data_IF_448357118124
#
_entry.id   IF_448357118124
#
_cell.length_a   1.000
_cell.length_b   1.000
_cell.length_c   1.000
_cell.angle_alpha   90.00
_cell.angle_beta   90.00
_cell.angle_gamma   90.00
#
_symmetry.space_group_name_H-M   'P 1'
#
loop_
_entity.id
_entity.type
_entity.pdbx_description
1 polymer ?
#
# COMPACT_ATOMS: atom_id res chain seq x y z
N UNK A 1 5.60 -21.15 -2.56
CA UNK A 1 5.29 -20.35 -3.52
C UNK A 1 3.41 -20.57 -3.87
N UNK A 2 2.95 -21.78 -3.12
CA UNK A 2 1.54 -21.80 -2.86
C UNK A 2 0.47 -20.45 -2.66
N UNK A 3 1.53 -20.06 -1.18
CA UNK A 3 0.75 -18.99 -0.20
C UNK A 3 0.93 -17.77 -1.67
N UNK A 4 1.96 -17.22 -2.12
CA UNK A 4 2.31 -16.39 -3.04
C UNK A 4 1.33 -16.07 -3.99
N UNK A 5 0.84 -17.57 -5.01
CA UNK A 5 -0.04 -17.43 -5.79
C UNK A 5 -1.70 -17.11 -5.36
N UNK A 6 -2.11 -17.90 -4.27
CA UNK A 6 -3.25 -17.63 -3.54
C UNK A 6 -3.01 -15.91 -3.05
N UNK A 7 -1.92 -15.43 -2.77
CA UNK A 7 -2.16 -13.92 -2.19
C UNK A 7 -2.52 -12.77 -3.86
N UNK A 8 -1.63 -12.99 -4.69
CA UNK A 8 -1.91 -12.73 -6.10
C UNK A 8 -3.16 -12.61 -6.56
N UNK A 9 -4.09 -14.17 -6.73
CA UNK A 9 -5.03 -14.11 -7.08
C UNK A 9 -6.17 -13.28 -5.92
N UNK A 10 -5.76 -12.97 -4.72
CA UNK A 10 -6.72 -12.10 -3.89
C UNK A 10 -6.93 -10.86 -4.40
N UNK A 11 -5.59 -10.55 -4.58
CA UNK A 11 -5.16 -8.95 -5.04
C UNK A 11 -6.03 -8.83 -6.40
N UNK A 12 -5.83 -9.38 -7.13
CA UNK A 12 -6.44 -9.24 -8.55
C UNK A 12 -8.06 -9.61 -8.32
N UNK A 13 -8.23 -10.71 -7.39
CA UNK A 13 -9.83 -10.44 -7.26
C UNK A 13 -10.36 -9.33 -6.51
N UNK A 14 -9.89 -8.56 -5.65
CA UNK A 14 -10.08 -7.73 -5.20
C UNK A 14 -10.25 -6.48 -5.89
N UNK A 15 -9.70 -5.98 -7.05
CA UNK A 15 -9.60 -5.26 -8.23
C UNK A 15 -10.98 -5.30 -8.74
N UNK A 16 -11.19 -6.88 -9.13
CA UNK A 16 -12.33 -7.16 -9.68
C UNK A 16 -13.66 -6.94 -9.19
N UNK A 17 -13.65 -6.99 -7.70
CA UNK A 17 -14.77 -6.30 -6.89
C UNK A 17 -14.75 -4.85 -6.79
N UNK A 18 -14.09 -4.27 -6.91
CA UNK A 18 -14.05 -2.76 -6.29
C UNK A 18 -14.35 -1.78 -7.64
N UNK A 19 -13.37 -1.71 -8.30
CA UNK A 19 -13.18 -1.03 -9.43
C UNK A 19 -14.51 -1.50 -10.53
N UNK A 20 -15.25 -0.27 -11.04
CA UNK A 20 -16.18 -0.83 -12.47
C UNK A 20 -15.78 -0.79 -13.52
N UNK A 21 -15.32 -0.34 -13.51
CA UNK A 21 -13.79 -0.21 -14.88
C UNK A 21 -13.32 -1.29 -15.23
N UNK A 22 -13.43 -2.37 -14.42
CA UNK A 22 -12.78 -3.75 -14.40
C UNK A 22 -13.29 -4.53 -15.77
N UNK A 23 -13.05 -4.98 -16.63
CA UNK A 23 -13.70 -5.78 -17.70
C UNK A 23 -13.24 -7.20 -17.17
N UNK A 24 -11.85 -7.62 -16.87
CA UNK A 24 -12.11 -9.19 -16.38
C UNK A 24 -10.35 -8.85 -16.24
N UNK A 25 -10.47 -10.39 -15.63
CA UNK A 25 -9.17 -10.52 -14.59
C UNK A 25 -7.71 -10.46 -15.53
N UNK A 26 -8.04 -11.16 -16.93
CA UNK A 26 -6.22 -10.76 -17.50
C UNK A 26 -6.10 -9.76 -17.66
N UNK A 27 -6.89 -8.59 -18.28
CA UNK A 27 -6.86 -7.41 -18.74
C UNK A 27 -6.17 -6.66 -17.34
N UNK A 28 -6.60 -7.12 -15.89
CA UNK A 28 -6.49 -6.72 -14.52
C UNK A 28 -4.95 -6.66 -14.29
N UNK A 29 -4.65 -8.08 -14.88
CA UNK A 29 -3.45 -8.46 -14.13
C UNK A 29 -1.97 -7.72 -14.99
N UNK A 30 -2.15 -7.52 -16.98
CA UNK A 30 -1.84 -7.12 -17.10
C UNK A 30 -1.60 -5.44 -17.30
N UNK A 31 -2.63 -4.76 -17.30
CA UNK A 31 -2.89 -3.01 -17.07
C UNK A 31 -2.81 -2.60 -16.03
N UNK A 32 -3.40 -2.96 -14.78
CA UNK A 32 -2.77 -2.39 -13.41
C UNK A 32 -1.72 -2.26 -12.62
N UNK A 33 -1.05 -1.36 -12.69
CA UNK A 33 0.12 -0.72 -12.24
C UNK A 33 -0.14 -1.06 -10.57
N UNK A 34 -1.19 -0.95 -10.10
CA UNK A 34 -1.23 -1.06 -8.59
C UNK A 34 -0.71 -2.78 -7.88
N UNK A 35 -1.96 -3.26 -9.54
CA UNK A 35 -1.68 -4.97 -9.04
C UNK A 35 -0.30 -5.51 -9.09
N UNK A 36 0.48 -4.66 -10.52
CA UNK A 36 2.18 -5.07 -10.34
C UNK A 36 2.74 -4.59 -9.65
N UNK A 37 2.91 -3.55 -8.49
CA UNK A 37 3.50 -2.88 -7.31
C UNK A 37 3.30 -4.14 -6.17
N UNK A 38 2.57 -4.69 -5.93
CA UNK A 38 1.91 -5.63 -4.95
C UNK A 38 2.63 -6.51 -5.04
N UNK A 39 2.26 -7.49 -6.30
CA UNK A 39 2.94 -8.49 -6.85
C UNK A 39 4.36 -8.21 -6.00
N UNK A 40 5.40 -7.18 -6.79
CA UNK A 40 6.45 -6.76 -6.79
C UNK A 40 7.12 -6.47 -5.48
N UNK A 41 6.52 -6.28 -4.67
CA UNK A 41 6.35 -6.19 -3.15
C UNK A 41 6.60 -7.14 -2.35
N UNK A 42 5.38 -8.12 -2.42
CA UNK A 42 5.33 -9.40 -2.25
C UNK A 42 6.38 -10.19 -2.31
N UNK A 43 7.49 -9.98 -3.30
CA UNK A 43 8.27 -10.94 -3.78
C UNK A 43 9.64 -10.36 -2.94
N UNK A 44 9.47 -8.81 -2.99
CA UNK A 44 11.15 -8.29 -2.49
C UNK A 44 10.86 -8.05 -0.89
N UNK A 45 9.55 -8.06 -0.24
CA UNK A 45 9.31 -8.72 1.27
C UNK A 45 9.67 -9.70 1.37
N UNK A 46 10.00 -10.84 0.82
CA UNK A 46 10.21 -12.30 0.88
C UNK A 46 11.76 -12.46 1.07
N UNK A 47 12.15 -11.70 0.02
CA UNK A 47 14.16 -11.32 0.02
C UNK A 47 14.59 -10.55 1.25
N UNK A 48 13.85 -9.78 1.29
CA UNK A 48 13.61 -8.80 2.77
C UNK A 48 13.87 -9.88 4.33
N UNK A 49 12.70 -10.17 4.25
CA UNK A 49 13.06 -11.13 5.53
C UNK A 49 13.87 -12.51 5.51
N UNK A 50 13.81 -12.68 4.14
CA UNK A 50 15.29 -13.86 3.95
C UNK A 50 16.62 -13.09 4.80
N UNK A 51 16.72 -11.75 5.14
CA UNK A 51 17.91 -11.16 4.94
C UNK A 51 18.91 -10.65 4.07
N UNK A 52 17.90 -10.99 2.38
CA UNK A 52 18.61 -10.47 1.02
C UNK A 52 18.19 -9.14 0.99
N UNK A 53 18.76 -8.11 2.05
CA UNK A 53 17.89 -6.87 2.00
C UNK A 53 18.90 -5.93 0.70
N UNK A 54 19.50 -5.96 -0.32
CA UNK A 54 20.03 -5.51 -1.46
C UNK A 54 19.45 -5.86 -2.51
N UNK A 55 19.12 -7.46 -2.68
CA UNK A 55 18.04 -7.73 -4.12
C UNK A 55 17.01 -7.18 -3.69
N UNK A 56 16.50 -7.23 -2.71
CA UNK A 56 15.36 -6.36 -1.72
C UNK A 56 15.16 -5.09 -2.30
N UNK A 57 15.78 -4.67 -1.88
CA UNK A 57 16.00 -3.09 -2.32
C UNK A 57 16.05 -2.88 -3.63
N UNK A 58 16.31 -3.69 -4.86
CA UNK A 58 17.18 -3.59 -6.39
C UNK A 58 15.58 -4.12 -6.80
N UNK A 59 14.90 -4.89 -6.30
CA UNK A 59 13.80 -5.36 -6.83
C UNK A 59 12.44 -4.28 -6.15
N UNK A 60 12.45 -3.70 -5.14
CA UNK A 60 11.62 -2.37 -5.23
C UNK A 60 12.00 -0.92 -5.90
N UNK A 61 13.08 -1.16 -6.40
CA UNK A 61 13.31 0.12 -7.00
C UNK A 61 12.92 -0.03 -8.78
N UNK A 62 13.00 -1.38 -9.39
CA UNK A 62 12.79 -1.48 -10.81
C UNK A 62 11.19 -1.87 -10.61
N UNK A 63 10.23 -2.21 -9.55
CA UNK A 63 9.06 -1.83 -9.15
C UNK A 63 8.49 -0.28 -9.44
N UNK A 64 9.16 0.03 -8.63
CA UNK A 64 8.93 1.49 -8.70
C UNK A 64 9.35 2.53 -9.90
N UNK A 65 10.34 2.09 -10.91
CA UNK A 65 10.39 2.10 -12.48
C UNK A 65 9.25 1.95 -13.18
N UNK A 66 8.58 0.67 -13.21
CA UNK A 66 7.68 0.32 -14.09
C UNK A 66 6.91 0.92 -13.52
N UNK A 67 5.98 1.10 -12.20
CA UNK A 67 4.67 1.25 -11.69
C UNK A 67 4.36 2.77 -11.34
N UNK A 68 5.39 3.79 -11.28
CA UNK A 68 5.75 4.79 -10.34
C UNK A 68 4.63 4.54 -8.98
N UNK A 69 4.88 3.67 -8.44
CA UNK A 69 4.32 3.24 -6.82
C UNK A 69 6.39 3.03 -6.36
N UNK A 70 6.40 3.53 -5.57
CA UNK A 70 7.07 3.40 -4.31
C UNK A 70 6.91 2.44 -2.93
N UNK A 71 7.53 1.09 -2.63
CA UNK A 71 6.78 0.63 -1.80
C UNK A 71 8.02 -0.35 -0.93
N UNK A 72 8.45 0.43 0.18
CA UNK A 72 9.45 -0.14 0.71
C UNK A 72 9.43 -1.38 0.76
N UNK A 73 10.30 -2.54 0.92
CA UNK A 73 10.60 -3.92 1.20
C UNK A 73 10.03 -4.81 2.95
N UNK A 74 10.36 -3.46 3.23
CA UNK A 74 9.85 -4.05 5.02
C UNK A 74 8.56 -3.64 5.22
N UNK A 75 7.94 -2.78 4.60
CA UNK A 75 6.61 -2.32 5.06
C UNK A 75 5.59 -3.95 4.89
N UNK A 76 4.84 -4.21 5.54
CA UNK A 76 3.88 -5.07 6.19
C UNK A 76 2.22 -3.89 5.34
N UNK A 77 1.84 -5.74 4.90
CA UNK A 77 0.61 -5.04 3.52
C UNK A 77 -0.13 -6.08 4.39
N UNK A 78 -1.53 -6.28 4.48
CA UNK A 78 -2.14 -7.29 4.71
C UNK A 78 -2.94 -8.08 3.14
N UNK A 79 -3.99 -8.30 3.38
CA UNK A 79 -4.80 -9.01 1.76
C UNK A 79 -5.78 -8.24 1.89
N UNK A 80 -6.12 -8.55 0.17
CA UNK A 80 -6.85 -7.38 -0.83
C UNK A 80 -6.40 -5.97 -0.54
N UNK A 81 -5.24 -5.53 -0.53
CA UNK A 81 -4.75 -4.47 -0.27
C UNK A 81 -5.27 -3.11 -2.15
N UNK A 82 -5.63 -2.60 -1.98
CA UNK A 82 -6.24 -2.44 -3.58
C UNK A 82 -5.18 -0.87 -3.26
N UNK A 83 -4.51 -0.47 -4.86
CA UNK A 83 -3.99 0.46 -4.93
C UNK A 83 -4.55 0.70 -5.92
N UNK A 84 -5.85 1.76 -6.08
CA UNK A 84 -6.62 2.54 -7.59
C UNK A 84 -5.54 3.62 -8.16
N UNK A 85 -5.45 4.16 -9.34
CA UNK A 85 -4.27 4.77 -9.86
C UNK A 85 -2.79 4.87 -9.58
N UNK A 86 -2.16 4.15 -8.77
CA UNK A 86 -0.93 4.14 -8.01
C UNK A 86 -0.11 5.12 -8.10
N UNK A 87 0.14 6.03 -9.22
CA UNK A 87 1.34 6.99 -9.34
C UNK A 87 1.25 7.97 -8.48
N UNK A 88 2.64 8.12 -7.97
CA UNK A 88 3.19 8.48 -6.62
C UNK A 88 2.87 8.29 -5.91
N UNK A 89 2.32 7.17 -5.30
CA UNK A 89 1.83 6.38 -4.13
C UNK A 89 3.54 6.17 -3.20
N UNK A 90 3.68 6.35 -2.02
CA UNK A 90 4.42 5.92 -1.49
C UNK A 90 5.02 5.68 -0.14
N UNK A 91 5.33 4.03 0.23
CA UNK A 91 4.82 3.76 1.16
C UNK A 91 6.13 3.17 1.88
N UNK A 92 6.43 3.83 3.13
CA UNK A 92 7.59 3.69 3.72
C UNK A 92 8.01 2.67 4.87
N UNK A 93 9.40 2.11 4.97
CA UNK A 93 9.64 0.90 5.48
C UNK A 93 9.22 0.37 6.61
N UNK A 94 8.13 0.82 7.73
CA UNK A 94 7.61 0.22 9.04
C UNK A 94 6.26 0.67 8.64
N UNK A 95 5.46 0.69 7.69
CA UNK A 95 3.97 1.26 7.31
C UNK A 95 3.69 -0.29 7.95
N UNK A 96 2.32 -0.14 8.27
CA UNK A 96 1.50 -1.54 8.76
C UNK A 96 0.48 -1.54 7.96
N UNK A 97 0.10 -2.36 6.95
CA UNK A 97 -1.15 -1.79 6.61
C UNK A 97 -1.79 -3.02 6.34
N UNK A 98 -3.18 -3.04 7.03
CA UNK A 98 -4.30 -4.06 7.06
C UNK A 98 -4.85 -4.45 5.85
N UNK A 99 -6.11 -5.49 6.29
CA UNK A 99 -6.71 -6.02 5.07
C UNK A 99 -7.59 -5.13 4.35
N UNK A 100 -8.01 -5.03 3.17
CA UNK A 100 -9.11 -4.55 2.76
C UNK A 100 -9.06 -2.80 2.47
N UNK A 101 -7.36 -2.42 2.80
CA UNK A 101 -7.42 -1.12 2.73
C UNK A 101 -7.11 -0.50 1.12
N UNK A 102 -7.94 0.55 0.44
CA UNK A 102 -7.73 1.30 -0.36
C UNK A 102 -7.31 2.71 -0.44
N UNK A 103 -5.45 3.06 -0.73
CA UNK A 103 -5.14 3.90 -1.28
C UNK A 103 -5.79 4.52 -2.89
N UNK A 104 -5.63 5.63 -3.37
CA UNK A 104 -5.33 6.39 -4.30
C UNK A 104 -4.72 6.59 -4.64
N UNK A 105 -3.68 7.51 -6.25
CA UNK A 105 -3.03 8.11 -6.59
C UNK A 105 -2.40 9.07 -5.33
N UNK A 106 -1.11 9.55 -5.41
CA UNK A 106 -0.20 10.18 -5.31
C UNK A 106 -0.19 10.14 -3.56
N UNK A 107 -0.26 9.24 -2.41
CA UNK A 107 -0.99 9.07 -1.69
C UNK A 107 0.34 8.46 -0.71
N UNK A 108 0.85 9.25 0.40
CA UNK A 108 2.12 9.09 0.80
C UNK A 108 2.05 8.14 2.40
N UNK A 109 2.75 7.49 3.27
CA UNK A 109 2.87 6.70 4.19
C UNK A 109 4.46 7.10 4.68
N UNK A 110 4.25 7.89 5.67
CA UNK A 110 5.44 8.89 5.36
C UNK A 110 6.06 8.83 6.74
N UNK A 111 7.22 8.71 6.91
CA UNK A 111 7.65 9.39 8.42
C UNK A 111 8.32 10.73 8.90
N UNK A 112 8.48 11.04 9.99
CA UNK A 112 8.79 12.15 10.55
C UNK A 112 10.05 12.18 11.66
N UNK A 113 10.21 11.41 11.47
CA UNK A 113 11.91 11.57 12.31
C UNK A 113 12.79 10.16 11.83
N UNK A 114 13.75 10.74 11.52
CA UNK A 114 15.48 10.57 10.96
C UNK A 114 15.79 9.13 12.06
N UNK A 115 15.15 9.14 13.42
CA UNK A 115 15.84 7.75 14.52
C UNK A 115 15.00 6.36 13.85
N UNK A 116 15.93 5.04 14.14
CA UNK A 116 15.47 3.85 13.30
C UNK A 116 14.66 3.66 14.17
N UNK A 117 13.26 2.60 14.27
CA UNK A 117 12.51 2.37 14.77
C UNK A 117 11.23 2.71 14.11
N UNK A 118 10.05 2.12 14.39
CA UNK A 118 8.77 2.05 14.00
C UNK A 118 8.43 4.26 13.61
N UNK A 119 7.81 4.52 12.44
CA UNK A 119 8.02 6.12 12.17
C UNK A 119 6.88 6.37 11.23
N UNK A 120 6.49 5.43 10.52
CA UNK A 120 5.31 5.18 9.71
C UNK A 120 4.08 4.89 10.37
N UNK A 121 2.95 5.25 9.30
CA UNK A 121 1.41 4.57 9.55
C UNK A 121 1.70 3.29 10.19
N UNK A 122 0.52 3.58 10.93
CA UNK A 122 -0.87 2.02 10.85
C UNK A 122 -1.74 2.13 10.37
N UNK A 123 -1.91 1.99 9.04
CA UNK A 123 -3.74 1.60 8.69
C UNK A 123 -4.55 0.20 8.93
N UNK A 124 -5.53 0.04 10.18
CA UNK A 124 -6.24 -1.14 10.30
C UNK A 124 -7.18 -1.12 9.23
N UNK A 125 -7.93 -2.35 8.98
CA UNK A 125 -8.66 -2.64 8.17
C UNK A 125 -9.80 -2.09 6.90
N UNK A 126 -9.83 -2.19 6.63
CA UNK A 126 -10.53 -1.30 5.31
C UNK A 126 -10.61 0.00 5.16
N UNK A 127 -9.69 0.52 5.65
CA UNK A 127 -9.41 1.67 5.46
C UNK A 127 -9.02 2.20 4.16
N UNK A 128 -9.65 3.70 3.91
CA UNK A 128 -9.40 4.10 2.77
C UNK A 128 -8.99 5.59 2.63
N UNK A 129 -7.61 5.91 1.79
CA UNK A 129 -7.42 7.37 1.66
C UNK A 129 -7.17 7.41 0.27
N UNK A 130 -8.00 8.97 0.40
CA UNK A 130 -8.34 9.75 -0.89
C UNK A 130 -7.08 9.88 -1.14
N UNK A 131 -7.34 10.68 -2.58
CA UNK A 131 -6.10 10.77 -3.58
C UNK A 131 -4.83 11.76 -3.37
N UNK A 132 -3.61 11.82 -3.31
CA UNK A 132 -2.41 12.77 -3.03
C UNK A 132 -2.66 13.31 -1.05
N UNK A 133 -3.39 11.79 -0.28
CA UNK A 133 -3.32 12.09 1.35
C UNK A 133 -1.79 11.89 1.74
N UNK A 134 -1.38 13.04 2.78
CA UNK A 134 -0.36 12.54 3.35
C UNK A 134 -0.51 11.84 5.07
N UNK A 135 0.03 10.81 5.30
CA UNK A 135 -0.17 10.18 6.44
C UNK A 135 1.16 10.19 7.13
N UNK A 136 1.59 10.90 8.30
CA UNK A 136 2.80 11.23 8.38
C UNK A 136 2.88 10.81 9.96
N UNK A 137 4.36 9.96 10.41
CA UNK A 137 4.76 9.40 11.25
C UNK A 137 3.79 8.09 12.22
N UNK A 138 4.39 7.51 13.35
CA UNK A 138 4.12 6.15 14.03
C UNK A 138 2.49 6.48 14.57
N UNK A 139 1.48 6.36 13.55
CA UNK A 139 0.33 7.06 14.34
C UNK A 139 -0.95 6.03 13.61
N UNK A 140 -2.05 6.02 14.48
CA UNK A 140 -2.55 4.75 14.03
C UNK A 140 -4.21 5.44 13.31
N UNK A 141 -4.49 4.75 11.95
CA UNK A 141 -5.63 5.52 11.07
C UNK A 141 -6.26 4.50 11.65
N UNK A 142 -8.08 4.14 12.31
CA UNK A 142 -8.64 3.57 12.61
C UNK A 142 -9.36 2.61 11.37
N UNK A 143 -9.97 1.36 12.09
CA UNK A 143 -10.49 0.68 10.99
C UNK A 143 -11.62 0.87 10.70
N UNK A 144 -11.93 1.14 8.90
CA UNK A 144 -13.17 1.37 8.34
C UNK A 144 -12.95 3.42 8.26
N UNK A 145 -11.86 4.13 8.54
CA UNK A 145 -11.92 5.00 8.58
C UNK A 145 -11.94 5.54 7.03
N UNK A 146 -12.01 6.88 6.74
CA UNK A 146 -11.91 7.73 5.58
C UNK A 146 -11.12 8.82 5.35
N UNK A 147 -10.05 9.26 5.00
CA UNK A 147 -9.16 10.24 5.01
C UNK A 147 -9.70 10.92 3.44
N UNK A 148 -9.79 12.20 3.76
CA UNK A 148 -10.06 12.88 1.92
C UNK A 148 -9.02 13.18 1.30
N UNK A 149 -9.41 13.42 0.30
CA UNK A 149 -8.27 13.87 -0.69
C UNK A 149 -7.53 14.82 -0.35
N UNK A 150 -5.88 14.94 -0.32
CA UNK A 150 -5.17 15.92 -0.14
C UNK A 150 -5.05 16.20 1.20
N UNK A 151 -5.53 14.91 2.54
CA UNK A 151 -5.30 15.64 3.71
C UNK A 151 -3.96 15.53 4.05
N UNK A 152 -3.46 15.99 5.43
CA UNK A 152 -2.18 15.85 5.82
C UNK A 152 -3.01 15.27 7.73
N UNK A 153 -2.32 14.00 7.35
CA UNK A 153 -3.09 13.57 8.89
C UNK A 153 -1.78 13.34 9.83
N UNK A 154 -1.61 13.33 10.84
CA UNK A 154 -0.71 13.65 11.51
C UNK A 154 -0.89 13.35 13.14
N UNK A 155 -2.09 12.56 13.21
CA UNK A 155 -2.53 12.43 14.64
C UNK A 155 -3.20 11.22 14.56
N UNK A 156 -3.47 10.02 15.40
CA UNK A 156 -4.34 8.72 15.60
C UNK A 156 -5.94 9.15 15.13
N UNK A 157 -6.35 8.26 14.45
CA UNK A 157 -7.91 8.86 13.85
C UNK A 157 -9.03 7.68 14.08
N UNK A 158 -10.18 7.60 15.35
CA UNK A 158 -10.93 6.84 15.52
C UNK A 158 -11.31 5.84 14.13
N UNK A 159 -11.57 4.40 14.42
CA UNK A 159 -12.21 3.86 14.17
C UNK A 159 -14.01 4.38 13.14
N UNK A 160 -14.02 4.63 11.57
CA UNK A 160 -15.27 4.63 11.16
C UNK A 160 -15.15 5.95 10.79
N UNK A 161 -13.96 7.04 11.44
CA UNK A 161 -13.82 8.17 11.35
C UNK A 161 -13.67 8.56 9.96
N UNK A 162 -14.06 9.84 9.55
CA UNK A 162 -13.84 10.68 8.47
C UNK A 162 -12.90 11.63 8.76
N UNK A 163 -11.71 12.01 8.11
CA UNK A 163 -10.91 12.82 8.39
C UNK A 163 -10.26 14.22 6.92
N UNK A 164 -10.50 15.29 7.23
CA UNK A 164 -9.95 16.01 6.07
C UNK A 164 -9.33 17.12 6.48
N UNK A 165 -8.63 17.87 5.53
CA UNK A 165 -7.76 18.97 5.76
C UNK A 165 -6.49 18.81 5.68
#
# INVERSE_FOLDING_TARGET
>A
MKRLLAQIKADVGCVSSRDPAARGKLEILVTYPGVHAIIWHRIAGRAWRRGWRGSARFLSWVARLLTNVDIHPGATIGERFFIDHGAGVVIGETAVIGDDVTLYHGVTLGGVSWSPGKRHPTLQNGVMVGAGAKILGPITIGENARIGANSVVMENTPAGATVVG
#
